data_IF_539854723202
#
_entry.id   IF_539854723202
#
_cell.length_a   1.000
_cell.length_b   1.000
_cell.length_c   1.000
_cell.angle_alpha   90.00
_cell.angle_beta   90.00
_cell.angle_gamma   90.00
#
_symmetry.space_group_name_H-M   'P 1'
#
loop_
_entity.id
_entity.type
_entity.pdbx_description
1 polymer ?
#
# COMPACT_ATOMS: atom_id res chain seq x y z
N UNK A 1 -14.34 -17.50 -0.57
CA UNK A 1 -13.60 -17.21 0.29
C UNK A 1 -12.58 -16.58 0.97
N UNK A 2 -12.80 -16.74 2.61
CA UNK A 2 -11.92 -15.79 3.58
C UNK A 2 -11.16 -15.00 3.14
N UNK A 3 -11.33 -13.91 3.42
CA UNK A 3 -9.91 -12.63 3.44
C UNK A 3 -8.62 -13.35 3.86
N UNK A 4 -7.84 -13.43 3.15
CA UNK A 4 -6.12 -13.81 3.10
C UNK A 4 -5.03 -12.38 3.65
N UNK A 5 -4.24 -12.64 4.59
CA UNK A 5 -3.19 -11.72 4.86
C UNK A 5 -2.00 -11.97 5.54
N UNK A 6 -0.80 -10.87 5.46
CA UNK A 6 -0.09 -11.44 5.99
C UNK A 6 1.44 -11.29 5.21
N UNK A 7 2.79 -11.42 5.81
CA UNK A 7 3.84 -10.94 5.18
C UNK A 7 3.86 -12.32 3.92
N UNK A 8 3.89 -11.71 2.71
CA UNK A 8 4.64 -12.48 1.42
C UNK A 8 6.01 -13.16 1.76
N UNK A 9 6.22 -14.20 2.03
CA UNK A 9 7.52 -15.13 2.33
C UNK A 9 7.66 -15.29 0.94
N UNK A 10 9.05 -15.24 0.37
CA UNK A 10 9.25 -15.98 -1.01
C UNK A 10 9.16 -17.41 -1.22
N UNK A 11 9.07 -18.06 -2.22
CA UNK A 11 8.87 -19.28 -2.12
C UNK A 11 10.61 -19.45 -3.28
N UNK A 12 11.23 -20.60 -2.78
CA UNK A 12 12.11 -20.89 -3.40
C UNK A 12 12.26 -20.83 -4.43
N UNK A 13 10.88 -21.41 -5.01
CA UNK A 13 10.69 -22.33 -6.43
C UNK A 13 9.20 -21.20 -7.25
N UNK A 14 9.80 -20.28 -6.68
CA UNK A 14 9.46 -18.98 -8.06
C UNK A 14 7.48 -19.17 -7.93
N UNK A 15 6.63 -19.84 -7.40
CA UNK A 15 5.18 -19.72 -6.92
C UNK A 15 5.07 -18.38 -5.80
N UNK A 16 3.93 -18.18 -6.18
CA UNK A 16 2.94 -17.54 -5.50
C UNK A 16 3.45 -17.55 -3.68
N UNK A 17 4.12 -16.33 -3.35
CA UNK A 17 4.52 -16.46 -2.01
C UNK A 17 3.66 -16.71 -0.93
N UNK A 18 3.93 -17.34 -0.30
CA UNK A 18 3.21 -18.03 1.72
C UNK A 18 3.07 -16.96 2.32
N UNK A 19 1.30 -16.49 2.21
CA UNK A 19 1.13 -15.57 3.65
C UNK A 19 1.46 -16.06 5.05
N UNK A 20 2.15 -15.51 5.82
CA UNK A 20 2.28 -15.33 7.25
C UNK A 20 2.08 -14.22 8.00
N UNK A 21 0.73 -14.51 8.68
CA UNK A 21 0.49 -13.83 9.64
C UNK A 21 0.85 -14.11 11.11
N UNK A 22 1.87 -12.88 11.78
CA UNK A 22 2.79 -13.35 13.04
C UNK A 22 1.62 -13.59 13.49
N UNK A 23 1.87 -14.55 14.74
CA UNK A 23 0.86 -15.45 15.57
C UNK A 23 0.48 -14.27 17.43
N UNK A 24 1.19 -13.18 17.15
CA UNK A 24 0.11 -12.01 17.54
C UNK A 24 0.44 -10.79 16.45
N UNK A 25 -0.45 -10.50 15.87
CA UNK A 25 -0.35 -9.21 15.09
C UNK A 25 -0.04 -8.49 16.35
N UNK A 26 1.49 -7.06 16.14
CA UNK A 26 1.42 -6.31 17.18
C UNK A 26 0.43 -5.06 16.88
N UNK A 27 0.74 -4.13 17.50
CA UNK A 27 0.39 -2.61 17.23
C UNK A 27 0.94 -2.35 16.15
N UNK A 28 1.56 -2.56 15.21
CA UNK A 28 2.66 -2.08 14.14
C UNK A 28 2.73 -3.15 13.14
N UNK A 29 2.98 -3.06 11.87
CA UNK A 29 3.26 -3.56 10.54
C UNK A 29 4.38 -3.02 10.50
N UNK A 30 5.87 -3.68 10.12
CA UNK A 30 6.94 -3.22 10.40
C UNK A 30 7.16 -3.90 8.68
N UNK A 31 7.61 -2.82 8.17
CA UNK A 31 8.22 -3.34 6.35
C UNK A 31 9.45 -3.07 6.18
N UNK A 32 10.35 -3.70 5.76
CA UNK A 32 11.87 -3.16 5.64
C UNK A 32 12.50 -4.37 4.14
N UNK A 33 12.87 -2.88 3.58
CA UNK A 33 13.39 -3.39 2.08
C UNK A 33 14.59 -4.49 2.51
N UNK A 34 14.60 -5.28 1.56
CA UNK A 34 15.81 -6.24 1.84
C UNK A 34 15.31 -7.49 2.86
N UNK A 35 14.11 -7.65 3.41
CA UNK A 35 14.26 -8.75 4.36
C UNK A 35 12.98 -9.29 3.89
N UNK A 36 12.58 -10.56 4.84
CA UNK A 36 11.35 -11.33 4.88
C UNK A 36 9.99 -10.69 4.61
N UNK A 37 10.52 -9.49 5.90
CA UNK A 37 8.79 -8.54 5.81
C UNK A 37 9.37 -7.62 5.58
N UNK A 38 9.63 -7.35 3.94
CA UNK A 38 9.44 -6.41 3.15
C UNK A 38 8.37 -6.17 2.31
N UNK A 39 6.86 -7.17 2.36
CA UNK A 39 5.66 -7.05 1.60
C UNK A 39 4.51 -7.50 2.55
N UNK A 40 3.73 -7.14 3.15
CA UNK A 40 2.14 -7.02 3.78
C UNK A 40 1.61 -7.33 2.58
N UNK A 41 0.54 -8.61 2.27
CA UNK A 41 -0.32 -8.34 1.06
C UNK A 41 -1.67 -8.53 2.07
N UNK A 42 -2.84 -8.19 0.94
CA UNK A 42 -4.04 -8.55 1.46
C UNK A 42 -4.70 -9.73 0.03
N UNK A 43 -5.21 -10.46 0.42
CA UNK A 43 -6.28 -11.41 -1.04
C UNK A 43 -7.58 -11.41 -0.06
N UNK A 44 -8.48 -10.79 -1.19
CA UNK A 44 -10.05 -10.43 -1.45
C UNK A 44 -10.46 -9.77 -1.25
N UNK A 45 -11.89 -9.49 -1.38
CA UNK A 45 -12.54 -8.72 -1.99
C UNK A 45 -12.27 -6.55 -1.53
N UNK A 46 -12.61 -5.95 -1.93
CA UNK A 46 -12.30 -4.67 -1.85
C UNK A 46 -12.81 -4.75 -0.44
N UNK A 47 -14.12 -5.07 -0.16
CA UNK A 47 -14.57 -4.86 1.31
C UNK A 47 -14.23 -5.37 2.15
N UNK A 48 -14.34 -6.85 2.01
CA UNK A 48 -13.10 -7.40 3.13
C UNK A 48 -11.89 -6.47 3.61
N UNK A 49 -11.27 -6.01 2.93
CA UNK A 49 -10.01 -5.26 3.30
C UNK A 49 -10.44 -4.21 3.92
N UNK A 50 -11.07 -3.02 3.23
CA UNK A 50 -11.64 -2.12 3.88
C UNK A 50 -12.31 -2.43 5.52
N UNK A 51 -13.20 -3.03 5.54
CA UNK A 51 -13.74 -4.11 6.85
C UNK A 51 -12.23 -4.49 8.13
N UNK A 52 -11.64 -5.20 7.72
CA UNK A 52 -10.23 -5.36 8.37
C UNK A 52 -9.73 -4.44 8.33
N UNK A 53 -9.53 -3.62 7.87
CA UNK A 53 -8.50 -2.25 7.90
C UNK A 53 -9.21 -1.39 9.09
N UNK A 54 -10.27 -1.20 9.31
CA UNK A 54 -11.47 -0.75 10.27
C UNK A 54 -11.12 -1.21 11.35
N UNK A 55 -11.16 -2.40 11.50
CA UNK A 55 -11.53 -3.42 12.72
C UNK A 55 -10.27 -2.91 13.06
N UNK A 56 -9.01 -3.20 12.29
CA UNK A 56 -7.68 -2.77 13.10
C UNK A 56 -6.97 -1.39 12.92
N UNK A 57 -7.86 -0.73 13.30
CA UNK A 57 -7.67 0.56 13.32
C UNK A 57 -6.51 1.45 14.01
N UNK A 58 -6.14 0.75 15.20
CA UNK A 58 -5.35 1.05 15.66
C UNK A 58 -4.09 0.62 15.12
N UNK A 59 -3.38 -0.24 14.65
CA UNK A 59 -2.22 -0.51 13.50
C UNK A 59 -1.56 0.58 13.09
N UNK A 60 -0.23 0.61 13.03
CA UNK A 60 0.48 1.67 12.50
C UNK A 60 1.19 0.74 11.64
N UNK A 61 1.63 1.57 10.35
CA UNK A 61 2.63 1.17 9.42
C UNK A 61 3.81 1.87 9.58
N UNK A 62 4.85 0.70 9.71
CA UNK A 62 6.43 1.59 9.89
C UNK A 62 7.17 1.00 8.52
N UNK A 63 8.21 1.46 7.96
CA UNK A 63 9.10 1.50 7.25
C UNK A 63 10.51 1.24 8.18
N UNK A 64 10.29 -0.25 8.66
CA UNK A 64 11.56 -0.68 9.40
C UNK A 64 13.14 -0.19 8.89
N UNK A 65 13.38 1.15 8.90
CA UNK A 65 15.07 1.78 8.46
C UNK A 65 16.01 0.95 9.54
N UNK A 66 17.15 0.07 8.87
CA UNK A 66 18.07 0.41 9.80
C UNK A 66 19.21 1.27 9.53
N UNK A 67 19.43 1.79 10.18
CA UNK A 67 20.11 3.34 10.11
C UNK A 67 21.85 2.24 9.80
N UNK A 68 22.20 2.44 8.40
CA UNK A 68 23.16 2.68 8.07
C UNK A 68 24.16 3.47 8.50
N UNK A 69 24.96 3.45 9.34
CA UNK A 69 26.01 4.46 9.76
C UNK A 69 27.18 5.17 8.59
N UNK A 70 26.39 5.62 7.62
CA UNK A 70 26.78 6.59 7.20
C UNK A 70 25.85 7.69 6.57
N UNK A 71 26.56 9.09 7.21
CA UNK A 71 25.37 9.88 7.42
C UNK A 71 25.50 10.72 5.50
N UNK A 72 24.96 9.49 4.55
CA UNK A 72 24.08 10.11 3.39
C UNK A 72 22.55 10.03 3.50
N UNK A 73 21.60 9.50 4.85
CA UNK A 73 20.45 9.01 4.82
C UNK A 73 19.58 9.98 4.97
N UNK A 74 19.93 11.18 3.90
CA UNK A 74 18.82 12.39 3.66
C UNK A 74 17.94 11.82 2.52
N UNK A 75 17.45 11.20 2.44
CA UNK A 75 16.78 10.82 0.97
C UNK A 75 16.26 9.46 0.96
N UNK A 76 16.18 8.50 2.21
CA UNK A 76 15.68 7.29 2.27
C UNK A 76 14.40 7.80 2.89
N UNK A 77 12.83 7.30 1.41
CA UNK A 77 11.73 7.44 1.74
C UNK A 77 11.48 6.96 2.73
N UNK A 78 10.60 7.24 3.92
CA UNK A 78 10.18 7.28 4.83
C UNK A 78 8.61 7.19 4.77
N UNK A 79 8.47 6.73 3.46
CA UNK A 79 7.17 6.70 2.71
C UNK A 79 7.07 5.20 2.47
N UNK A 80 5.62 4.73 2.48
CA UNK A 80 5.15 3.22 2.12
C UNK A 80 4.12 3.44 1.19
N UNK A 81 4.16 2.68 0.69
CA UNK A 81 2.99 2.47 -0.80
C UNK A 81 2.03 1.51 -0.32
N UNK A 82 0.66 1.32 -0.78
CA UNK A 82 -0.13 0.41 -0.71
C UNK A 82 -0.24 0.76 -2.38
N UNK A 83 -0.31 -0.47 -2.93
CA UNK A 83 -0.75 -0.77 -4.01
C UNK A 83 -1.84 -1.81 -4.31
N UNK A 84 -3.12 -1.27 -5.05
CA UNK A 84 -4.33 -2.00 -5.49
C UNK A 84 -4.05 -2.73 -6.19
N UNK A 85 -4.32 -3.48 -6.77
CA UNK A 85 -3.79 -4.81 -7.94
C UNK A 85 -4.90 -5.70 -8.18
N UNK A 86 -5.05 -5.84 -9.85
CA UNK A 86 -5.97 -6.56 -10.08
C UNK A 86 -5.83 -8.16 -9.61
N UNK A 87 -6.37 -8.75 -9.16
CA UNK A 87 -6.21 -10.75 -8.97
C UNK A 87 -6.87 -10.72 -9.80
N UNK A 88 -6.02 -12.01 -10.20
CA UNK A 88 -6.60 -13.00 -11.42
C UNK A 88 -7.75 -14.21 -10.76
N UNK A 89 -8.49 -14.68 -10.70
CA UNK A 89 -9.61 -15.64 -9.97
C UNK A 89 -9.74 -16.77 -10.83
N UNK A 90 -8.98 -17.81 -10.64
CA UNK A 90 -9.03 -18.58 -11.81
C UNK A 90 -10.54 -19.10 -11.47
N UNK A 91 -11.24 -19.34 -10.58
CA UNK A 91 -13.36 -19.63 -10.34
C UNK A 91 -13.88 -18.42 -10.92
N UNK A 92 -13.31 -16.99 -10.93
CA UNK A 92 -14.32 -16.32 -11.65
C UNK A 92 -14.27 -16.40 -13.16
N UNK A 93 -15.74 -16.25 -13.24
CA UNK A 93 -16.79 -17.00 -14.74
C UNK A 93 -16.23 -15.77 -15.49
N UNK A 94 -15.96 -15.51 -16.88
CA UNK A 94 -15.72 -14.77 -17.83
C UNK A 94 -16.68 -13.91 -17.84
N UNK A 95 -17.67 -14.06 -17.17
CA UNK A 95 -19.23 -13.51 -17.40
C UNK A 95 -18.80 -11.96 -16.05
N UNK A 96 -18.56 -12.76 -15.17
CA UNK A 96 -18.00 -11.77 -13.72
C UNK A 96 -16.93 -10.66 -14.36
N UNK A 97 -16.23 -11.40 -14.66
CA UNK A 97 -15.01 -10.38 -15.09
C UNK A 97 -15.18 -9.73 -16.07
N UNK A 98 -16.44 -9.76 -17.28
CA UNK A 98 -16.54 -8.65 -17.95
C UNK A 98 -17.00 -7.85 -17.15
N UNK A 99 -18.13 -8.40 -15.99
CA UNK A 99 -18.94 -7.38 -15.37
C UNK A 99 -18.34 -6.43 -14.65
N UNK A 100 -17.21 -6.95 -14.11
CA UNK A 100 -16.59 -5.81 -12.81
C UNK A 100 -16.20 -4.87 -14.20
N UNK A 101 -15.66 -4.99 -15.17
CA UNK A 101 -15.44 -3.58 -15.89
C UNK A 101 -16.95 -2.84 -16.24
N UNK A 102 -17.79 -3.02 -16.02
CA UNK A 102 -19.21 -1.81 -16.51
C UNK A 102 -20.00 -1.70 -15.39
N UNK A 103 -19.93 -2.94 -13.84
CA UNK A 103 -20.71 -2.91 -12.63
C UNK A 103 -18.86 -2.93 -11.91
N UNK A 104 -18.97 -1.74 -11.21
CA UNK A 104 -18.37 -1.89 -10.28
C UNK A 104 -18.83 -2.49 -9.23
N UNK A 105 -18.62 -3.36 -8.81
CA UNK A 105 -19.36 -4.12 -8.03
C UNK A 105 -18.35 -5.34 -7.02
N UNK A 106 -17.94 -3.90 -6.36
CA UNK A 106 -16.92 -3.98 -5.34
C UNK A 106 -17.05 -4.98 -3.99
N UNK A 107 -18.09 -5.66 -4.48
CA UNK A 107 -18.53 -6.87 -3.18
C UNK A 107 -18.26 -8.04 -4.08
N UNK A 108 -17.71 -8.00 -4.99
CA UNK A 108 -17.70 -9.51 -5.72
C UNK A 108 -16.10 -9.45 -6.64
N UNK A 109 -15.99 -8.20 -7.09
CA UNK A 109 -14.57 -8.21 -7.58
C UNK A 109 -13.36 -8.45 -6.27
N UNK A 110 -12.51 -9.36 -6.63
CA UNK A 110 -11.22 -9.68 -5.90
C UNK A 110 -9.85 -9.02 -6.72
N UNK A 111 -9.37 -8.37 -5.30
CA UNK A 111 -8.50 -7.88 -5.25
C UNK A 111 -7.11 -7.83 -4.57
N UNK A 112 -5.93 -7.91 -4.97
CA UNK A 112 -4.77 -7.97 -4.51
C UNK A 112 -4.16 -6.45 -3.83
N UNK A 113 -3.92 -6.39 -2.52
CA UNK A 113 -3.29 -5.03 -1.97
C UNK A 113 -2.15 -5.47 -1.52
N UNK A 114 -1.19 -4.60 -1.77
CA UNK A 114 0.34 -4.43 -1.88
C UNK A 114 0.45 -3.55 -0.72
N UNK A 115 1.01 -3.37 0.40
CA UNK A 115 2.00 -2.94 2.00
C UNK A 115 3.43 -3.02 1.20
N UNK A 116 4.37 -1.91 1.13
CA UNK A 116 5.85 -1.95 0.62
C UNK A 116 6.39 -0.98 1.34
N UNK A 117 7.80 -0.60 0.93
CA UNK A 117 8.26 0.55 1.16
C UNK A 117 8.90 1.41 -0.06
N UNK A 118 8.53 2.59 -0.22
CA UNK A 118 8.51 3.58 -1.48
C UNK A 118 9.46 2.80 -2.00
N UNK A 119 10.23 2.60 -3.64
CA UNK A 119 11.24 2.55 -3.64
C UNK A 119 10.93 2.68 -4.98
N UNK A 120 11.53 4.15 -5.97
CA UNK A 120 10.90 4.72 -7.24
C UNK A 120 10.96 3.76 -8.24
N UNK A 121 12.30 3.63 -8.07
CA UNK A 121 12.44 2.50 -9.16
C UNK A 121 12.30 1.63 -9.62
N UNK A 122 11.29 0.59 -8.37
CA UNK A 122 10.74 -0.12 -8.69
C UNK A 122 9.31 -0.45 -8.63
N UNK A 123 9.14 1.00 -8.09
CA UNK A 123 7.63 1.21 -7.99
C UNK A 123 7.16 1.49 -9.41
N UNK A 124 7.73 2.34 -10.40
CA UNK A 124 7.51 2.21 -11.70
C UNK A 124 7.58 1.33 -12.46
N UNK A 125 7.54 -0.01 -12.39
CA UNK A 125 7.86 -0.87 -12.76
C UNK A 125 6.88 -2.35 -12.43
N UNK A 126 5.88 -1.50 -11.30
CA UNK A 126 4.84 -2.36 -10.92
C UNK A 126 3.28 -1.97 -11.76
N UNK A 127 3.06 -2.29 -11.74
CA UNK A 127 1.21 -2.17 -12.62
C UNK A 127 0.28 -1.97 -11.23
N UNK A 128 -0.62 -1.21 -11.10
CA UNK A 128 -1.08 -0.76 -9.58
C UNK A 128 -2.35 -0.31 -10.47
N UNK A 129 -3.85 -0.28 -9.96
CA UNK A 129 -4.85 0.12 -10.01
C UNK A 129 -5.01 1.55 -9.62
N UNK A 130 -4.69 1.23 -8.62
CA UNK A 130 -4.12 2.74 -7.35
C UNK A 130 -2.99 2.36 -6.90
N UNK A 131 -2.30 3.68 -6.57
CA UNK A 131 -1.02 3.67 -5.90
C UNK A 131 -1.35 5.42 -4.79
N UNK A 132 -1.01 4.66 -3.62
CA UNK A 132 -1.51 5.62 -2.28
C UNK A 132 -0.11 5.53 -1.54
N UNK A 133 0.60 6.31 -1.66
CA UNK A 133 1.74 7.20 -0.87
C UNK A 133 1.37 7.52 0.23
N UNK A 134 1.56 6.74 1.94
CA UNK A 134 1.59 7.21 2.64
C UNK A 134 3.26 7.24 3.35
N UNK A 135 2.63 8.06 4.83
CA UNK A 135 4.06 8.15 5.79
C UNK A 135 4.24 6.85 6.61
N UNK A 136 5.81 6.68 6.76
CA UNK A 136 5.64 5.40 7.98
C UNK A 136 5.42 6.36 9.09
N UNK A 137 4.84 5.47 10.09
CA UNK A 137 3.81 5.75 11.23
C UNK A 137 2.43 6.31 11.56
N UNK A 138 1.79 6.49 9.94
CA UNK A 138 0.56 6.26 9.77
C UNK A 138 -0.22 5.50 10.39
N UNK A 139 -1.29 5.56 10.96
CA UNK A 139 -2.39 4.72 11.15
C UNK A 139 -2.90 4.15 10.38
N UNK A 140 -3.46 2.68 10.38
CA UNK A 140 -5.08 2.52 9.39
C UNK A 140 -6.08 3.18 9.56
N UNK A 141 -6.13 3.75 10.68
CA UNK A 141 -7.77 4.29 10.66
C UNK A 141 -7.49 5.60 10.17
N UNK A 142 -6.40 6.03 10.36
CA UNK A 142 -6.02 7.53 9.73
C UNK A 142 -6.18 7.40 8.14
N UNK A 143 -6.42 6.43 7.00
CA UNK A 143 -5.70 6.63 5.86
C UNK A 143 -7.11 5.93 5.12
N UNK A 144 -8.01 4.85 6.03
CA UNK A 144 -8.88 3.84 5.76
C UNK A 144 -9.73 4.39 4.53
N UNK A 145 -10.22 5.64 5.00
CA UNK A 145 -11.45 6.54 4.52
C UNK A 145 -11.10 6.73 3.07
N UNK A 146 -9.92 7.33 3.17
CA UNK A 146 -9.27 7.67 1.49
C UNK A 146 -8.95 6.63 0.85
N UNK A 147 -8.47 5.66 1.60
CA UNK A 147 -8.44 4.07 0.39
C UNK A 147 -9.65 3.61 -0.02
N UNK A 148 -10.84 3.92 0.56
CA UNK A 148 -11.85 3.40 0.30
C UNK A 148 -12.48 4.27 -0.90
N UNK A 149 -12.44 5.74 -0.59
CA UNK A 149 -12.94 6.27 -1.43
C UNK A 149 -12.07 6.39 -3.11
N UNK A 150 -10.60 6.09 -2.91
CA UNK A 150 -9.79 6.07 -4.22
C UNK A 150 -9.95 4.85 -4.58
N UNK A 151 -9.96 3.84 -3.75
CA UNK A 151 -10.55 2.66 -4.63
C UNK A 151 -12.25 2.61 -5.20
N UNK A 152 -12.69 2.90 -4.76
CA UNK A 152 -14.51 3.01 -4.87
C UNK A 152 -14.65 4.41 -5.92
N UNK A 153 -13.48 5.10 -6.38
CA UNK A 153 -13.65 6.10 -7.36
C UNK A 153 -14.10 4.97 -9.12
N UNK A 154 -14.35 6.15 -9.75
CA UNK A 154 -15.12 5.74 -11.06
C UNK A 154 -14.08 4.69 -11.90
N UNK A 155 -13.43 3.62 -12.40
CA UNK A 155 -12.75 3.33 -12.88
C UNK A 155 -12.22 3.92 -14.34
N UNK A 156 -11.29 4.24 -14.23
CA UNK A 156 -10.51 5.29 -15.52
C UNK A 156 -11.11 4.54 -16.62
N UNK A 157 -11.65 5.55 -17.78
CA UNK A 157 -11.98 4.44 -19.14
C UNK A 157 -11.23 4.79 -19.76
N UNK A 158 -11.19 3.40 -21.03
CA UNK A 158 -9.96 3.71 -21.29
C UNK A 158 -9.25 4.27 -22.44
N UNK A 159 -10.29 5.72 -22.81
CA UNK A 159 -9.61 7.07 -22.97
C UNK A 159 -8.58 7.59 -22.05
N UNK A 160 -9.20 7.22 -20.57
CA UNK A 160 -8.30 8.26 -19.48
C UNK A 160 -7.04 7.39 -19.20
N UNK A 161 -7.38 5.44 -19.63
CA UNK A 161 -5.79 4.96 -19.38
C UNK A 161 -4.64 4.99 -20.86
N UNK A 162 -5.52 5.31 -21.67
CA UNK A 162 -4.28 5.75 -23.13
C UNK A 162 -3.95 6.98 -23.07
N UNK A 163 -4.64 7.95 -22.37
CA UNK A 163 -4.03 9.39 -22.25
C UNK A 163 -3.06 9.57 -21.20
N UNK A 164 -3.25 8.82 -19.90
CA UNK A 164 -2.31 8.26 -19.12
C UNK A 164 -1.06 7.81 -19.10
N UNK A 165 -1.19 7.22 -20.02
CA UNK A 165 -0.01 5.68 -20.67
C UNK A 165 0.61 7.18 -21.57
N UNK A 166 -0.07 7.99 -22.18
CA UNK A 166 1.03 8.71 -23.10
C UNK A 166 1.04 9.97 -22.14
N UNK A 167 0.91 10.54 -21.46
CA UNK A 167 0.81 12.04 -20.58
C UNK A 167 1.59 11.70 -18.85
N UNK A 168 1.94 10.29 -18.62
CA UNK A 168 2.48 9.97 -17.31
C UNK A 168 2.04 10.58 -16.49
N UNK A 169 0.31 10.35 -16.29
CA UNK A 169 -0.51 10.75 -15.45
C UNK A 169 -1.95 9.55 -15.24
N UNK A 170 -2.42 9.96 -13.91
CA UNK A 170 -2.37 10.72 -12.83
C UNK A 170 -0.95 10.36 -11.90
N UNK A 171 -0.48 11.47 -11.42
CA UNK A 171 0.65 11.00 -10.98
C UNK A 171 0.10 10.18 -9.14
N UNK A 172 1.23 9.72 -8.37
CA UNK A 172 0.59 9.13 -7.88
C UNK A 172 -0.09 9.61 -6.17
N UNK A 173 -1.20 9.42 -5.76
CA UNK A 173 -1.98 10.35 -4.95
C UNK A 173 -1.64 10.33 -3.74
N UNK A 174 -1.22 11.19 -2.93
CA UNK A 174 -0.66 11.69 -1.72
C UNK A 174 -1.56 12.02 -0.86
N UNK A 175 -1.82 10.70 0.28
CA UNK A 175 -3.01 11.37 1.41
C UNK A 175 -2.67 12.35 1.72
N UNK A 176 -3.01 13.25 2.13
CA UNK A 176 -2.59 14.44 2.92
C UNK A 176 -2.88 14.66 4.47
N UNK A 177 -3.58 13.82 4.78
CA UNK A 177 -3.91 13.53 5.94
C UNK A 177 -2.68 12.86 6.52
N UNK A 178 -1.98 12.28 5.93
CA UNK A 178 -0.29 12.10 6.98
C UNK A 178 0.67 13.06 7.03
N UNK A 179 0.67 14.56 6.70
CA UNK A 179 1.44 15.40 6.93
C UNK A 179 2.10 15.16 7.96
N UNK A 180 3.54 15.29 8.07
CA UNK A 180 4.54 14.87 9.47
C UNK A 180 4.16 16.09 10.17
N UNK A 181 4.48 16.31 11.68
CA UNK A 181 4.53 16.64 12.62
C UNK A 181 5.18 17.92 12.03
N UNK A 182 4.98 19.15 12.29
CA UNK A 182 5.72 20.16 11.41
C UNK A 182 6.60 20.55 12.28
N UNK A 183 8.34 20.37 12.25
CA UNK A 183 9.65 20.63 12.49
C UNK A 183 9.51 21.13 13.62
N UNK A 184 10.41 20.67 14.67
CA UNK A 184 10.73 21.26 15.81
C UNK A 184 12.28 21.98 15.52
N UNK A 185 11.54 23.31 15.77
CA UNK A 185 12.83 24.56 15.97
C UNK A 185 13.47 24.18 17.18
N UNK A 186 14.97 24.10 16.76
CA UNK A 186 15.80 24.01 17.73
C UNK A 186 16.12 25.58 18.11
N UNK A 187 15.72 26.28 19.33
CA UNK A 187 16.37 27.51 19.50
C UNK A 187 18.04 27.47 19.71
N UNK A 188 18.84 28.41 18.25
CA UNK A 188 19.90 29.10 18.42
C UNK A 188 20.12 29.63 19.10
N UNK A 189 19.58 29.93 20.54
CA UNK A 189 19.76 30.56 21.53
C UNK A 189 20.78 29.98 22.79
N UNK A 190 22.28 29.72 22.82
CA UNK A 190 23.03 30.23 23.69
C UNK A 190 24.24 29.14 23.04
N UNK A 191 25.18 30.47 22.66
CA UNK A 191 26.48 30.30 22.21
C UNK A 191 27.02 31.67 21.82
N UNK A 192 27.09 33.01 22.65
CA UNK A 192 27.40 34.07 23.12
C UNK A 192 28.12 34.36 24.88
N UNK A 193 29.29 33.73 25.04
CA UNK A 193 29.61 34.40 26.37
C UNK A 193 31.72 33.66 25.77
#
# INVERSE_FOLDING_TARGET
MTLAYGYEMESNNGSVGHLVVPPMLSKKITLTSGSNTSRWMFYGTRQEIVNWLREHSDLVLENGLFASTNSSIRAQHTELVIDLQACYDAEQSYYNYYKSFFVSDYSVERVKVEIRPRIESKDAMIESVCRTIVTSGSRLGDIVDDLESYWNGPAKSYYQQTVDVFSDAPPPTHVISADPPTSIQINSDIAAQ
#
